data_IF_457151805268
#
_entry.id   IF_457151805268
#
_cell.length_a   1.000
_cell.length_b   1.000
_cell.length_c   1.000
_cell.angle_alpha   90.00
_cell.angle_beta   90.00
_cell.angle_gamma   90.00
#
_symmetry.space_group_name_H-M   'P 1'
#
loop_
_entity.id
_entity.type
_entity.pdbx_description
1 polymer ?
#
# COMPACT_ATOMS: atom_id res chain seq x y z
N UNK A 1 -5.08 -0.92 3.60
CA UNK A 1 -4.26 0.79 4.44
C UNK A 1 -2.82 0.25 3.82
N UNK A 2 -2.12 1.53 3.17
CA UNK A 2 -0.72 1.25 3.17
C UNK A 2 -0.33 2.48 4.22
N UNK A 3 0.24 2.20 4.45
CA UNK A 3 1.26 2.81 6.08
C UNK A 3 1.41 2.08 6.76
N UNK A 4 1.70 2.57 8.43
CA UNK A 4 2.35 2.37 9.54
C UNK A 4 1.24 0.98 10.18
N UNK A 5 1.97 0.31 10.20
CA UNK A 5 1.32 -0.56 11.49
C UNK A 5 1.93 -1.34 12.46
N UNK A 6 0.93 -0.53 13.20
CA UNK A 6 1.88 -1.30 15.18
C UNK A 6 2.60 -2.65 14.96
N UNK A 7 3.90 -2.82 15.45
CA UNK A 7 4.69 -3.79 15.64
C UNK A 7 4.99 -4.71 14.50
N UNK A 8 4.88 -4.05 12.81
CA UNK A 8 5.31 -4.64 11.75
C UNK A 8 6.84 -4.42 11.82
N UNK A 9 7.28 -5.70 11.79
CA UNK A 9 8.63 -5.55 11.65
C UNK A 9 9.32 -5.63 9.98
N UNK A 10 10.55 -5.25 10.10
CA UNK A 10 11.17 -5.06 8.70
C UNK A 10 12.04 -6.33 8.29
N UNK A 11 11.63 -6.88 7.04
CA UNK A 11 11.61 -8.11 6.07
C UNK A 11 13.66 -7.99 6.39
N UNK A 12 13.99 -7.07 6.05
CA UNK A 12 15.58 -6.71 5.99
C UNK A 12 15.89 -5.45 7.52
N UNK A 13 16.25 -6.14 7.84
CA UNK A 13 16.96 -5.51 9.59
C UNK A 13 18.39 -4.52 8.85
N UNK A 14 18.08 -3.37 9.07
CA UNK A 14 19.33 -2.42 8.85
C UNK A 14 20.30 -2.91 9.75
N UNK A 15 20.28 -3.25 11.19
CA UNK A 15 21.55 -3.52 12.11
C UNK A 15 22.42 -4.49 11.77
N UNK A 16 21.60 -5.97 10.84
CA UNK A 16 22.30 -7.28 10.66
C UNK A 16 23.21 -6.55 9.67
N UNK A 17 22.67 -5.39 8.61
CA UNK A 17 23.88 -5.22 7.31
C UNK A 17 25.32 -4.62 7.91
N UNK A 18 25.36 -3.76 8.76
CA UNK A 18 26.18 -3.00 9.19
C UNK A 18 27.52 -3.55 9.55
N UNK A 19 28.66 -3.11 8.95
CA UNK A 19 30.18 -3.43 9.31
C UNK A 19 29.82 -3.64 10.87
N UNK A 20 30.50 -5.50 11.30
CA UNK A 20 31.36 -5.67 12.50
C UNK A 20 31.70 -4.87 13.52
N UNK A 21 32.18 -3.63 13.12
CA UNK A 21 32.50 -2.69 13.96
C UNK A 21 31.48 -2.05 14.96
N UNK A 22 30.09 -2.37 14.59
CA UNK A 22 28.95 -1.56 15.14
C UNK A 22 28.12 -2.56 15.65
N UNK A 23 28.57 -3.79 15.80
CA UNK A 23 27.70 -4.95 16.18
C UNK A 23 27.49 -4.46 17.81
N UNK A 24 28.34 -4.25 18.84
CA UNK A 24 27.96 -3.89 19.73
C UNK A 24 27.84 -2.39 20.17
N UNK A 25 28.08 -1.45 19.20
CA UNK A 25 27.11 0.01 19.19
C UNK A 25 25.60 0.21 19.85
N UNK A 26 25.02 0.28 20.85
CA UNK A 26 23.85 0.34 21.33
C UNK A 26 23.02 1.54 20.78
N UNK A 27 23.72 2.61 19.97
CA UNK A 27 23.07 3.59 19.19
C UNK A 27 22.92 3.82 18.42
N UNK A 28 23.97 3.11 17.33
CA UNK A 28 23.94 2.63 15.63
C UNK A 28 22.53 1.59 15.89
N UNK A 29 22.38 0.68 16.53
CA UNK A 29 21.26 -1.00 16.62
C UNK A 29 19.98 -0.11 16.72
N UNK A 30 20.21 0.90 17.89
CA UNK A 30 18.82 1.71 18.17
C UNK A 30 18.56 2.32 16.89
N UNK A 31 19.06 3.33 16.53
CA UNK A 31 18.69 3.79 15.07
C UNK A 31 18.88 3.33 14.16
N UNK A 32 19.32 2.17 14.18
CA UNK A 32 18.89 1.48 12.49
C UNK A 32 17.53 0.98 12.71
N UNK A 33 17.00 0.03 13.97
CA UNK A 33 15.96 -0.47 14.61
C UNK A 33 14.95 0.50 14.50
N UNK A 34 14.76 2.03 14.71
CA UNK A 34 13.81 3.30 14.29
C UNK A 34 13.78 3.22 13.01
N UNK A 35 14.77 3.55 12.28
CA UNK A 35 14.57 3.19 10.61
C UNK A 35 13.99 2.12 10.27
N UNK A 36 13.61 0.74 10.52
CA UNK A 36 13.58 -0.44 10.09
C UNK A 36 11.99 0.01 10.18
N UNK A 37 11.40 0.91 11.68
CA UNK A 37 9.77 0.97 11.67
C UNK A 37 9.38 1.50 10.67
N UNK A 38 9.90 2.72 10.52
CA UNK A 38 9.35 3.55 9.51
C UNK A 38 9.69 2.98 7.80
N UNK A 39 10.69 2.36 7.60
CA UNK A 39 10.69 1.30 6.37
C UNK A 39 10.20 0.26 6.50
N UNK A 40 9.63 -0.74 7.05
CA UNK A 40 8.55 -1.91 7.32
C UNK A 40 7.23 -1.77 6.15
N UNK A 41 6.47 -1.04 6.36
CA UNK A 41 5.50 -0.83 5.54
C UNK A 41 5.85 -0.39 3.97
N UNK A 42 7.15 0.12 4.32
CA UNK A 42 7.63 0.27 2.65
C UNK A 42 7.82 -1.23 1.71
N UNK A 43 8.32 -1.50 2.35
CA UNK A 43 9.08 -2.92 2.17
C UNK A 43 7.73 -3.92 1.83
N UNK A 44 6.81 -3.97 2.73
CA UNK A 44 5.58 -4.74 2.78
C UNK A 44 4.71 -4.64 1.53
N UNK A 45 4.79 -3.14 1.24
CA UNK A 45 4.20 -3.05 -0.41
C UNK A 45 4.51 -3.08 -1.59
N UNK A 46 6.05 -3.23 -1.15
CA UNK A 46 7.08 -3.84 -2.38
C UNK A 46 6.94 -5.24 -2.51
N UNK A 47 7.27 -6.15 -1.40
CA UNK A 47 7.02 -7.01 -1.11
C UNK A 47 5.42 -8.10 -1.69
N UNK A 48 4.18 -7.36 -1.54
CA UNK A 48 3.33 -7.58 -2.14
C UNK A 48 3.16 -6.83 -3.99
N UNK A 49 3.80 -6.11 -4.51
CA UNK A 49 3.70 -5.54 -5.49
C UNK A 49 2.42 -6.14 -6.79
N UNK A 50 3.29 -7.41 -6.70
CA UNK A 50 1.83 -8.11 -7.78
C UNK A 50 0.63 -8.10 -7.21
N UNK A 51 0.39 -7.87 -6.40
CA UNK A 51 -0.85 -8.20 -5.83
C UNK A 51 -2.38 -6.70 -5.94
N UNK A 52 -0.98 -6.15 -6.37
CA UNK A 52 -1.56 -4.62 -7.00
C UNK A 52 -2.12 -4.30 -8.22
N UNK A 53 -1.83 -5.42 -9.40
CA UNK A 53 -1.75 -5.60 -10.70
C UNK A 53 -3.02 -6.96 -10.86
N UNK A 54 -3.31 -7.40 -10.06
CA UNK A 54 -4.46 -7.99 -10.08
C UNK A 54 -5.79 -6.75 -9.41
N UNK A 55 -6.66 -6.68 -10.31
CA UNK A 55 -7.86 -5.97 -10.04
C UNK A 55 -8.85 -6.95 -8.32
N UNK A 56 -8.61 -7.86 -8.53
CA UNK A 56 -9.39 -8.52 -7.60
C UNK A 56 -9.10 -8.10 -6.38
N UNK A 57 -8.07 -7.87 -6.44
CA UNK A 57 -6.54 -8.05 -4.73
C UNK A 57 -6.29 -6.44 -4.52
N UNK A 58 -6.18 -5.83 -5.70
CA UNK A 58 -5.53 -4.26 -5.66
C UNK A 58 -6.21 -3.55 -4.77
N UNK A 59 -6.09 -2.11 -4.31
CA UNK A 59 -7.00 -1.22 -3.18
C UNK A 59 -7.56 -0.57 -4.30
N UNK A 60 -8.92 -0.43 -4.36
CA UNK A 60 -9.69 0.06 -5.35
C UNK A 60 -9.39 1.55 -5.53
N UNK A 61 -8.76 2.45 -4.86
CA UNK A 61 -7.86 3.67 -4.71
C UNK A 61 -6.58 3.59 -6.03
N UNK A 62 -6.00 2.78 -5.88
CA UNK A 62 -5.12 2.63 -6.68
C UNK A 62 -5.60 2.21 -8.68
N UNK A 63 -6.49 1.14 -8.68
CA UNK A 63 -7.18 0.58 -9.14
C UNK A 63 -7.51 1.61 -10.06
N UNK A 64 -8.35 2.41 -9.60
CA UNK A 64 -9.08 3.54 -10.46
C UNK A 64 -7.87 4.79 -10.97
N UNK A 65 -6.96 4.76 -10.08
CA UNK A 65 -5.94 5.57 -10.84
C UNK A 65 -5.34 4.77 -12.05
N UNK A 66 -4.80 4.02 -12.31
CA UNK A 66 -3.89 2.98 -13.15
C UNK A 66 -4.87 2.83 -14.35
N UNK A 67 -6.62 2.48 -13.65
CA UNK A 67 -7.15 2.76 -14.74
C UNK A 67 -7.43 3.84 -15.41
N UNK A 68 -7.02 5.17 -14.80
CA UNK A 68 -7.14 6.46 -15.64
C UNK A 68 -5.75 6.38 -16.68
N UNK A 69 -4.86 5.30 -15.67
CA UNK A 69 -3.66 5.63 -17.11
C UNK A 69 -3.88 4.68 -18.71
N UNK A 70 -4.24 3.35 -18.31
CA UNK A 70 -4.46 2.30 -19.47
C UNK A 70 -5.91 2.64 -20.09
N UNK A 71 -6.43 3.55 -19.58
CA UNK A 71 -7.62 4.13 -20.29
C UNK A 71 -8.90 2.59 -20.15
N UNK A 72 -8.92 1.78 -18.86
CA UNK A 72 -9.74 1.42 -18.47
C UNK A 72 -10.73 1.94 -17.45
N UNK A 73 -11.79 1.91 -17.89
CA UNK A 73 -13.10 2.19 -16.81
C UNK A 73 -13.01 1.01 -15.45
N UNK A 74 -12.89 1.31 -14.26
CA UNK A 74 -13.35 0.88 -13.02
C UNK A 74 -14.87 1.02 -12.28
N UNK A 75 -14.92 -0.11 -11.82
CA UNK A 75 -16.19 0.13 -11.01
C UNK A 75 -16.94 1.38 -10.27
N UNK A 76 -15.45 1.64 -9.66
CA UNK A 76 -15.60 3.26 -9.15
C UNK A 76 -16.25 4.25 -9.92
N UNK A 77 -15.30 4.11 -11.38
CA UNK A 77 -15.72 5.22 -11.93
C UNK A 77 -17.02 5.02 -12.86
N UNK A 78 -17.73 3.76 -12.80
CA UNK A 78 -18.81 3.64 -13.27
C UNK A 78 -20.01 3.99 -11.90
N UNK A 79 -19.50 3.53 -10.43
CA UNK A 79 -20.43 4.32 -9.36
C UNK A 79 -20.50 6.05 -9.31
N UNK A 80 -19.34 6.66 -9.87
CA UNK A 80 -19.20 7.81 -9.83
C UNK A 80 -20.26 8.70 -11.00
N UNK A 81 -20.16 7.85 -11.81
CA UNK A 81 -20.83 8.31 -13.00
C UNK A 81 -22.32 8.02 -13.25
N UNK A 82 -22.93 7.17 -12.39
CA UNK A 82 -24.05 6.92 -12.23
C UNK A 82 -25.09 8.07 -11.30
N UNK A 83 -26.31 8.05 -12.26
CA UNK A 83 -27.10 9.39 -12.10
C UNK A 83 -27.71 9.03 -10.76
N UNK A 84 -27.66 9.60 -9.69
CA UNK A 84 -28.12 9.37 -8.53
C UNK A 84 -29.73 9.87 -8.02
N UNK A 85 -30.24 8.44 -8.45
CA UNK A 85 -31.96 7.65 -8.67
C UNK A 85 -32.69 9.02 -8.70
N UNK A 86 -33.14 9.31 -10.45
CA UNK A 86 -34.18 9.45 -10.43
C UNK A 86 -35.36 8.82 -10.19
N UNK A 87 -36.51 9.85 -9.59
CA UNK A 87 -37.61 8.40 -8.93
C UNK A 87 -38.23 7.53 -9.91
N UNK A 88 -38.82 6.33 -9.85
CA UNK A 88 -39.11 5.26 -10.63
C UNK A 88 -40.34 5.76 -11.82
N UNK A 89 -39.84 5.16 -12.80
CA UNK A 89 -41.04 5.88 -14.21
C UNK A 89 -42.40 5.67 -13.17
N UNK A 90 -43.23 6.78 -13.45
CA UNK A 90 -44.65 6.30 -13.41
C UNK A 90 -45.49 5.86 -14.38
N UNK A 91 -45.97 4.73 -14.47
CA UNK A 91 -46.54 4.42 -15.15
C UNK A 91 -47.89 4.86 -15.89
N UNK A 92 -48.43 5.32 -17.05
CA UNK A 92 -49.24 5.19 -18.33
C UNK A 92 -48.95 5.01 -19.73
#
# INVERSE_FOLDING_TARGET
>A
MRGSIDGLGSAQPLGLMLPALFADDELAQRFTAGLDEVLAPFLNVLDCLEAYFDPSLAPLDFTAWLGGWVGAETEQDTAAGAPSGGPPPAGA
#
